data_IF_929629274782
#
_entry.id   IF_929629274782
#
_cell.length_a   1.000
_cell.length_b   1.000
_cell.length_c   1.000
_cell.angle_alpha   90.00
_cell.angle_beta   90.00
_cell.angle_gamma   90.00
#
_symmetry.space_group_name_H-M   'P 1'
#
loop_
_entity.id
_entity.type
_entity.pdbx_description
1 polymer ?
#
# COMPACT_ATOMS: atom_id res chain seq x y z
N UNK A 1 -8.67 7.74 -9.53
CA UNK A 1 -8.28 7.11 -8.05
C UNK A 1 -7.30 6.22 -8.30
N UNK A 2 -5.84 6.84 -8.50
CA UNK A 2 -4.72 5.47 -8.71
C UNK A 2 -4.34 5.47 -7.43
N UNK A 3 -3.56 4.51 -7.41
CA UNK A 3 -2.72 4.14 -5.61
C UNK A 3 -1.50 4.27 -6.01
N UNK A 4 -0.79 5.35 -5.26
CA UNK A 4 0.88 5.67 -5.06
C UNK A 4 1.38 4.30 -4.68
N UNK A 5 1.13 3.28 -4.43
CA UNK A 5 1.46 2.28 -3.16
C UNK A 5 3.14 1.72 -3.51
N UNK A 6 3.11 1.50 -4.53
CA UNK A 6 5.11 1.09 -4.93
C UNK A 6 5.91 2.39 -5.16
N UNK A 7 5.45 3.55 -4.95
CA UNK A 7 6.15 4.77 -5.04
C UNK A 7 6.67 4.93 -3.78
N UNK A 8 5.67 4.87 -2.90
CA UNK A 8 5.70 5.12 -1.15
C UNK A 8 6.61 4.23 -0.61
N UNK A 9 5.97 2.96 -0.75
CA UNK A 9 6.62 1.24 -0.67
C UNK A 9 8.68 1.91 -0.28
N UNK A 10 8.85 1.83 -2.00
CA UNK A 10 10.28 2.45 -2.27
C UNK A 10 11.01 3.02 -1.72
N UNK A 11 10.37 4.72 -1.39
CA UNK A 11 10.71 5.48 -1.43
C UNK A 11 10.78 5.59 0.48
N UNK A 12 10.54 4.46 0.95
CA UNK A 12 10.72 3.27 2.38
C UNK A 12 11.56 2.73 2.61
N UNK A 13 12.65 2.44 1.34
CA UNK A 13 13.00 1.14 0.86
C UNK A 13 12.73 -0.47 1.75
N UNK A 14 10.90 -0.41 1.57
CA UNK A 14 10.25 -1.87 1.66
C UNK A 14 10.16 -2.50 0.99
N UNK A 15 10.76 -3.65 0.73
CA UNK A 15 10.26 -4.69 -0.30
C UNK A 15 8.90 -4.97 0.07
N UNK A 16 7.99 -5.61 -0.25
CA UNK A 16 6.48 -6.20 -0.57
C UNK A 16 6.44 -7.12 0.23
N UNK A 17 7.48 -7.90 0.71
CA UNK A 17 7.23 -8.67 2.17
C UNK A 17 6.88 -8.06 3.19
N UNK A 18 8.10 -6.55 3.50
CA UNK A 18 8.16 -5.95 4.49
C UNK A 18 6.65 -5.41 4.76
N UNK A 19 6.38 -4.54 3.80
CA UNK A 19 4.99 -3.76 3.81
C UNK A 19 3.80 -5.26 3.90
N UNK A 20 4.03 -6.40 3.45
CA UNK A 20 2.85 -7.18 3.49
C UNK A 20 2.50 -7.97 5.23
N UNK A 21 3.92 -8.03 5.44
CA UNK A 21 4.19 -8.13 7.75
C UNK A 21 3.95 -6.82 8.10
N UNK A 22 4.36 -5.65 7.89
CA UNK A 22 4.10 -4.46 8.61
C UNK A 22 2.14 -4.24 8.30
N UNK A 23 1.69 -4.16 7.31
CA UNK A 23 0.48 -3.98 7.40
C UNK A 23 -0.59 -5.44 7.69
N UNK A 24 -0.18 -6.52 7.74
CA UNK A 24 -0.49 -7.52 7.89
C UNK A 24 -1.66 -8.33 6.65
N UNK A 25 -1.30 -7.65 5.47
CA UNK A 25 -1.67 -8.09 3.87
C UNK A 25 -0.84 -9.55 4.14
N UNK A 26 -1.07 -10.24 3.24
CA UNK A 26 -0.57 -10.94 2.23
C UNK A 26 0.25 -10.45 0.55
N UNK A 27 1.63 -11.02 0.74
CA UNK A 27 2.36 -10.30 -0.14
C UNK A 27 1.77 -10.46 -2.21
N UNK A 28 0.85 -11.12 -1.87
CA UNK A 28 0.50 -11.32 -2.74
C UNK A 28 -0.47 -10.56 -3.61
N UNK A 29 -1.64 -10.13 -2.25
CA UNK A 29 -2.23 -8.85 -2.44
C UNK A 29 -1.56 -7.76 -2.46
N UNK A 30 -0.44 -7.19 -1.86
CA UNK A 30 0.33 -6.05 -2.30
C UNK A 30 0.68 -6.00 -3.74
N UNK A 31 1.17 -7.51 -4.13
CA UNK A 31 1.97 -7.42 -5.87
C UNK A 31 0.36 -6.84 -6.49
N UNK A 32 -0.63 -7.24 -6.36
CA UNK A 32 -1.93 -6.87 -7.32
C UNK A 32 -2.67 -5.67 -7.02
N UNK A 33 -2.32 -5.20 -5.68
CA UNK A 33 -2.63 -4.20 -5.77
C UNK A 33 -1.66 -2.86 -6.42
N UNK A 34 -0.49 -3.28 -6.59
CA UNK A 34 0.62 -2.34 -7.00
C UNK A 34 0.15 -2.33 -8.64
N UNK A 35 -0.39 -3.48 -9.29
CA UNK A 35 -0.91 -3.39 -10.33
C UNK A 35 -1.92 -3.10 -10.78
N UNK A 36 -2.80 -2.36 -9.80
CA UNK A 36 -3.67 -1.57 -9.79
C UNK A 36 -4.97 -2.63 -10.28
N UNK A 37 -4.95 -3.77 -10.21
CA UNK A 37 -6.31 -5.12 -9.90
C UNK A 37 -7.06 -5.12 -9.27
N UNK A 38 -6.88 -4.34 -7.50
CA UNK A 38 -7.83 -4.60 -6.97
C UNK A 38 -8.22 -3.11 -6.34
N UNK A 39 -9.63 -2.42 -6.16
CA UNK A 39 -9.74 -1.02 -5.56
C UNK A 39 -9.57 -1.33 -3.70
N UNK A 40 -8.60 -0.92 -3.15
CA UNK A 40 -8.86 -1.45 -1.50
C UNK A 40 -9.69 -0.92 -0.92
N UNK A 41 -10.27 -1.35 -0.14
CA UNK A 41 -11.14 -1.05 0.77
C UNK A 41 -10.42 -0.21 2.18
N UNK A 42 -11.43 0.63 2.56
CA UNK A 42 -11.15 1.94 3.17
C UNK A 42 -10.41 1.34 4.50
N UNK A 43 -10.57 0.03 5.00
CA UNK A 43 -9.51 -0.11 6.33
C UNK A 43 -8.21 -1.65 5.84
N UNK A 44 -8.31 -1.44 4.35
CA UNK A 44 -6.81 -1.59 3.68
C UNK A 44 -5.97 -0.34 3.27
N UNK A 45 -6.94 0.83 3.22
CA UNK A 45 -6.14 1.60 3.15
C UNK A 45 -5.57 2.34 4.12
N UNK A 46 -6.24 2.15 5.46
CA UNK A 46 -5.75 2.10 7.02
C UNK A 46 -4.61 1.36 7.05
N UNK A 47 -4.91 0.32 7.32
CA UNK A 47 -3.43 -0.62 7.60
C UNK A 47 -2.52 -0.51 6.44
N UNK A 48 -2.22 0.25 5.23
CA UNK A 48 -1.26 0.53 4.47
C UNK A 48 -0.78 1.85 4.91
N UNK A 49 -1.77 2.80 5.27
CA UNK A 49 -1.20 4.36 5.67
C UNK A 49 -0.33 3.87 7.23
N UNK A 50 -0.96 3.01 8.05
CA UNK A 50 0.15 2.71 8.89
C UNK A 50 1.25 2.20 9.12
N UNK A 51 0.91 1.01 8.11
CA UNK A 51 2.42 0.56 7.93
C UNK A 51 3.86 1.50 6.68
N UNK A 52 3.01 2.70 5.73
CA UNK A 52 3.71 3.55 5.72
C UNK A 52 4.13 4.73 6.17
N UNK A 53 3.48 4.76 7.50
CA UNK A 53 3.59 6.29 8.33
C UNK A 53 3.33 7.36 7.21
N UNK A 54 2.13 7.09 6.52
CA UNK A 54 1.92 8.13 5.59
C UNK A 54 0.33 9.21 5.45
N UNK A 55 0.22 9.98 4.87
CA UNK A 55 -1.29 10.26 4.95
C UNK A 55 -2.15 9.59 3.70
N UNK A 56 -3.33 9.61 3.82
CA UNK A 56 -4.09 9.12 2.92
C UNK A 56 -4.33 9.60 1.58
N UNK A 57 -4.04 10.67 1.85
CA UNK A 57 -3.57 11.90 0.41
C UNK A 57 -2.20 11.72 -0.39
N UNK A 58 -1.07 11.04 -0.12
CA UNK A 58 -0.18 10.59 -0.37
C UNK A 58 -0.25 9.56 -0.94
N UNK A 59 -1.67 8.77 -0.58
CA UNK A 59 -1.57 7.12 -0.95
C UNK A 59 -2.09 7.22 -2.04
N UNK A 60 -3.23 8.03 -2.26
CA UNK A 60 -4.29 8.00 -3.44
C UNK A 60 -4.21 9.52 -4.55
N UNK A 61 -4.08 9.42 -5.59
CA UNK A 61 -4.24 10.49 -6.33
C UNK A 61 -5.55 10.89 -6.60
N UNK A 62 -6.58 11.81 -5.82
CA UNK A 62 -7.74 12.24 -6.46
C UNK A 62 -8.12 12.38 -8.12
#
# INVERSE_FOLDING_TARGET
MTLRLARIRRSRGMTRRDLALASGLSPSYITELEKGRYSPTARVLCMLKAALDCSLDDLVDC
#
